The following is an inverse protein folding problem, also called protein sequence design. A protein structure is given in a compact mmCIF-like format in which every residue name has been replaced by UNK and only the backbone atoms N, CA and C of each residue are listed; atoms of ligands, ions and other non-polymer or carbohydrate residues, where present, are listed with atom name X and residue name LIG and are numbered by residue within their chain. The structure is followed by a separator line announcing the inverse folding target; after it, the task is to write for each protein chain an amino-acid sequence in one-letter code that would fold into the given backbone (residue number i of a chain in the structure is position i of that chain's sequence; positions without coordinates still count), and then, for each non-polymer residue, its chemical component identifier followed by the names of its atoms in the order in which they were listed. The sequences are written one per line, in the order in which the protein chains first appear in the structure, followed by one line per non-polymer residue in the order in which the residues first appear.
data_IF_114997248721
#
_entry.id   IF_114997248721
#
_cell.length_a   1.000
_cell.length_b   1.000
_cell.length_c   1.000
_cell.angle_alpha   90.00
_cell.angle_beta   90.00
_cell.angle_gamma   90.00
#
_symmetry.space_group_name_H-M   'P 1'
#
loop_
_entity.id
_entity.type
_entity.pdbx_description
1 polymer ?
#
# COMPACT_ATOMS: atom_id res chain seq x y z
N UNK A 1 -25.38 13.70 30.51
CA UNK A 1 -26.53 13.24 29.84
C UNK A 1 -26.52 14.02 28.21
N UNK A 2 -26.64 12.90 27.52
CA UNK A 2 -26.58 12.38 26.33
C UNK A 2 -27.34 13.70 25.24
N UNK A 3 -26.85 14.13 24.30
CA UNK A 3 -27.48 15.17 23.43
C UNK A 3 -27.24 14.70 22.14
N UNK A 4 -28.00 13.74 21.34
CA UNK A 4 -28.27 13.27 19.93
C UNK A 4 -28.08 14.47 19.41
N UNK A 5 -27.44 14.02 17.93
CA UNK A 5 -27.13 14.93 16.90
C UNK A 5 -27.47 14.00 15.59
N UNK A 6 -28.92 14.98 15.31
CA UNK A 6 -29.65 14.17 14.02
C UNK A 6 -28.55 15.20 13.33
N UNK A 7 -28.38 14.44 12.10
CA UNK A 7 -27.91 15.54 10.67
C UNK A 7 -28.89 15.37 9.55
N UNK A 8 -29.79 15.98 9.10
CA UNK A 8 -30.39 16.79 8.07
C UNK A 8 -29.75 16.75 7.20
N UNK A 9 -29.50 15.75 6.17
CA UNK A 9 -29.01 15.78 4.89
C UNK A 9 -30.04 16.74 3.66
N UNK A 10 -29.60 18.32 3.66
CA UNK A 10 -30.34 18.62 3.06
C UNK A 10 -29.57 17.94 0.80
N UNK A 11 -30.65 17.45 0.20
CA UNK A 11 -29.79 17.13 -1.24
C UNK A 11 -30.48 18.03 -1.48
N UNK A 12 -29.76 19.53 -2.46
CA UNK A 12 -30.25 20.14 -3.21
C UNK A 12 -29.95 19.53 -4.55
N UNK A 13 -31.31 19.40 -5.33
CA UNK A 13 -31.39 18.95 -6.98
C UNK A 13 -30.87 20.39 -7.52
N UNK A 14 -29.36 20.64 -7.61
CA UNK A 14 -29.31 21.33 -8.97
C UNK A 14 -28.62 21.48 -9.77
N UNK A 15 -28.61 21.91 -10.99
CA UNK A 15 -27.81 21.17 -12.42
C UNK A 15 -26.37 21.46 -12.03
N UNK A 16 -25.68 20.60 -12.46
CA UNK A 16 -23.86 20.84 -12.12
C UNK A 16 -23.33 22.10 -13.04
N UNK A 17 -23.20 22.97 -12.27
CA UNK A 17 -23.20 24.44 -12.96
C UNK A 17 -21.42 24.16 -13.88
N UNK A 18 -21.55 24.30 -15.25
CA UNK A 18 -20.04 23.96 -15.67
C UNK A 18 -18.69 24.62 -14.54
N UNK A 19 -18.13 23.94 -14.14
CA UNK A 19 -17.13 24.55 -13.55
C UNK A 19 -16.09 23.43 -13.27
N UNK A 20 -15.94 22.23 -14.18
CA UNK A 20 -15.17 21.08 -13.44
C UNK A 20 -13.99 20.87 -14.57
N UNK A 21 -13.75 21.61 -15.39
CA UNK A 21 -12.35 22.09 -16.13
C UNK A 21 -11.35 22.22 -15.14
N UNK A 22 -11.79 22.86 -14.53
CA UNK A 22 -10.96 23.42 -13.21
C UNK A 22 -10.30 22.64 -11.99
N UNK A 23 -11.13 21.19 -11.96
CA UNK A 23 -10.93 20.41 -11.13
C UNK A 23 -10.00 19.42 -11.69
N UNK A 24 -9.86 19.31 -12.99
CA UNK A 24 -9.12 18.10 -14.17
C UNK A 24 -7.36 18.75 -13.71
N UNK A 25 -7.48 19.80 -14.34
CA UNK A 25 -5.96 20.24 -13.67
C UNK A 25 -5.81 20.48 -12.11
N UNK A 26 -6.35 20.58 -11.18
CA UNK A 26 -5.60 19.96 -9.94
C UNK A 26 -5.85 18.76 -9.96
N UNK A 27 -6.10 17.60 -9.98
CA UNK A 27 -6.62 16.68 -10.09
C UNK A 27 -4.96 15.86 -10.98
N UNK A 28 -4.78 16.64 -12.17
CA UNK A 28 -3.11 15.81 -12.96
C UNK A 28 -2.53 16.84 -12.20
N UNK A 29 -2.10 17.78 -11.37
CA UNK A 29 -0.90 18.29 -10.32
C UNK A 29 -0.77 17.44 -9.14
N UNK A 30 -2.22 16.93 -8.93
CA UNK A 30 -2.20 16.13 -7.84
C UNK A 30 -1.19 14.37 -8.08
N UNK A 31 -1.24 14.09 -9.17
CA UNK A 31 -1.18 12.76 -10.07
C UNK A 31 0.56 13.12 -10.78
N UNK A 32 1.12 14.29 -10.48
CA UNK A 32 2.45 13.98 -11.05
C UNK A 32 3.06 14.12 -9.60
N UNK A 33 3.29 12.03 -9.45
CA UNK A 33 3.93 11.37 -8.96
C UNK A 33 5.15 11.86 -8.15
N UNK A 34 4.75 12.01 -6.65
CA UNK A 34 5.26 11.76 -5.38
C UNK A 34 6.48 10.88 -5.93
N UNK A 35 7.16 10.58 -6.93
CA UNK A 35 8.67 9.97 -6.56
C UNK A 35 9.53 10.06 -5.93
N UNK A 36 8.93 9.63 -4.50
CA UNK A 36 9.60 9.61 -3.49
C UNK A 36 10.32 8.22 -3.89
N UNK A 37 11.50 8.48 -4.22
CA UNK A 37 12.81 7.70 -4.43
C UNK A 37 12.61 6.85 -2.75
N UNK A 38 12.87 5.36 -2.64
CA UNK A 38 12.46 4.86 -1.37
C UNK A 38 13.70 5.03 -0.72
N UNK A 39 13.58 5.43 0.41
CA UNK A 39 14.49 5.72 1.12
C UNK A 39 15.45 4.58 1.18
N UNK A 40 16.71 4.69 0.88
CA UNK A 40 17.80 3.78 0.94
C UNK A 40 18.32 3.14 1.83
N UNK A 41 17.90 3.50 2.91
CA UNK A 41 17.68 2.92 4.35
C UNK A 41 16.34 2.66 4.84
N UNK A 42 15.44 2.84 4.36
CA UNK A 42 14.13 1.64 4.27
C UNK A 42 14.25 0.29 3.99
N UNK A 43 13.95 -0.78 4.61
CA UNK A 43 14.02 -2.01 4.15
C UNK A 43 12.49 -2.64 3.83
N UNK A 44 11.78 -3.47 2.48
CA UNK A 44 11.09 -4.17 2.03
C UNK A 44 10.95 -5.05 1.96
N UNK A 45 9.90 -6.04 2.55
CA UNK A 45 9.58 -7.37 1.79
C UNK A 45 8.28 -6.94 0.37
N UNK A 46 8.29 -7.55 -0.52
CA UNK A 46 7.72 -7.83 -0.90
C UNK A 46 6.51 -9.12 -1.28
N UNK A 47 5.84 -9.08 -0.91
CA UNK A 47 5.27 -10.76 -1.17
C UNK A 47 3.87 -10.39 -2.87
N UNK A 48 4.81 -11.81 -3.27
CA UNK A 48 4.37 -11.71 -4.42
C UNK A 48 3.91 -13.22 -5.08
N UNK A 49 2.79 -14.04 -6.09
CA UNK A 49 2.86 -15.18 -6.32
C UNK A 49 4.16 -15.68 -6.74
N UNK A 50 4.84 -15.17 -7.85
CA UNK A 50 6.33 -15.64 -7.76
C UNK A 50 7.49 -14.69 -7.51
N UNK A 51 8.71 -15.27 -7.67
CA UNK A 51 10.15 -14.06 -7.82
C UNK A 51 10.12 -13.27 -8.45
N UNK A 52 9.84 -13.79 -10.07
CA UNK A 52 9.77 -13.18 -10.98
C UNK A 52 8.84 -12.08 -10.65
N UNK A 53 7.46 -11.88 -10.22
CA UNK A 53 6.31 -11.06 -10.45
C UNK A 53 6.58 -9.91 -9.47
N UNK A 54 7.51 -10.20 -8.23
CA UNK A 54 7.87 -9.43 -7.21
C UNK A 54 9.19 -8.76 -7.41
N UNK A 55 10.00 -8.92 -8.24
CA UNK A 55 11.36 -8.52 -8.85
C UNK A 55 10.40 -7.17 -9.99
N UNK A 56 9.86 -7.60 -11.10
CA UNK A 56 8.87 -6.84 -11.62
C UNK A 56 7.83 -5.73 -10.74
N UNK A 57 7.28 -6.07 -9.97
CA UNK A 57 6.49 -5.12 -9.21
C UNK A 57 7.52 -4.36 -8.26
N UNK A 58 8.74 -4.69 -7.41
CA UNK A 58 9.62 -3.92 -6.99
C UNK A 58 10.47 -2.65 -7.82
N UNK A 59 10.78 -3.09 -9.31
CA UNK A 59 11.26 -2.21 -9.85
C UNK A 59 10.35 -1.44 -10.86
N UNK A 60 9.01 -1.52 -10.80
CA UNK A 60 7.95 -0.61 -11.44
C UNK A 60 7.41 0.29 -10.09
N UNK A 61 7.71 0.34 -9.19
CA UNK A 61 7.29 0.89 -7.89
C UNK A 61 8.96 1.62 -7.46
N UNK A 62 9.73 1.19 -7.85
CA UNK A 62 11.32 2.28 -8.03
C UNK A 62 12.15 1.33 -6.25
N UNK A 63 11.36 0.34 -5.77
CA UNK A 63 12.12 -0.58 -4.53
C UNK A 63 12.78 -1.18 -4.78
N UNK A 64 13.82 -1.10 -3.86
CA UNK A 64 14.80 -2.80 -3.89
C UNK A 64 14.67 -3.56 -2.17
N UNK A 65 13.69 -4.31 -2.80
CA UNK A 65 13.55 -5.28 -1.26
C UNK A 65 14.39 -5.85 -0.86
N UNK A 66 14.52 -6.23 0.44
CA UNK A 66 15.51 -7.24 1.07
C UNK A 66 14.90 -8.38 0.92
N UNK A 67 14.02 -8.99 0.84
CA UNK A 67 13.23 -10.31 0.33
C UNK A 67 11.65 -9.80 -0.32
N UNK A 68 11.84 -11.25 -1.44
CA UNK A 68 10.77 -11.53 -2.01
C UNK A 68 9.82 -12.79 -1.53
N UNK A 69 8.86 -12.74 -0.89
CA UNK A 69 8.29 -13.60 -0.45
C UNK A 69 6.92 -14.37 -1.35
N UNK A 70 7.17 -15.75 -1.51
CA UNK A 70 5.95 -16.00 -2.35
C UNK A 70 5.38 -17.16 -1.63
N UNK A 71 4.44 -18.22 -2.18
CA UNK A 71 3.80 -19.22 -1.70
C UNK A 71 4.73 -20.24 -1.94
N UNK A 72 5.73 -20.41 -2.70
CA UNK A 72 6.79 -21.29 -2.93
C UNK A 72 7.94 -21.38 -2.11
N UNK A 73 7.95 -20.09 -1.12
CA UNK A 73 9.08 -19.81 -0.41
C UNK A 73 8.56 -18.67 0.60
N UNK A 74 7.51 -19.33 0.99
CA UNK A 74 6.98 -18.48 2.79
C UNK A 74 7.80 -17.77 3.75
N UNK A 75 9.41 -18.77 3.65
CA UNK A 75 9.94 -18.39 4.76
C UNK A 75 10.92 -17.18 4.51
N UNK A 76 10.67 -16.85 3.63
CA UNK A 76 11.82 -15.56 3.25
C UNK A 76 11.42 -14.92 4.10
N UNK A 77 11.12 -14.44 4.57
CA UNK A 77 11.43 -13.23 5.87
C UNK A 77 11.59 -13.30 7.03
N UNK A 78 12.10 -14.56 7.33
CA UNK A 78 12.44 -15.06 8.68
C UNK A 78 13.66 -14.45 9.26
N UNK A 79 13.79 -13.65 10.27
CA UNK A 79 15.14 -13.24 10.74
C UNK A 79 15.21 -12.14 10.16
N UNK A 80 14.28 -11.53 9.12
CA UNK A 80 14.55 -9.75 8.90
C UNK A 80 14.30 -9.40 10.03
N UNK A 81 13.89 -8.16 9.26
CA UNK A 81 13.72 -6.73 10.07
C UNK A 81 13.41 -6.16 9.26
N UNK A 82 12.16 -5.28 8.73
CA UNK A 82 11.74 -4.29 7.75
C UNK A 82 10.34 -3.38 8.54
N UNK A 83 11.12 -2.53 7.44
CA UNK A 83 9.87 -1.14 8.02
C UNK A 83 8.62 -1.40 7.00
N UNK A 84 8.27 -2.01 6.08
CA UNK A 84 7.43 -2.03 5.17
C UNK A 84 7.59 -3.39 4.64
N UNK A 85 5.90 -3.94 4.58
CA UNK A 85 5.87 -4.81 3.00
C UNK A 85 4.59 -4.50 2.66
N UNK A 86 5.13 -5.08 0.89
CA UNK A 86 4.50 -4.50 -0.03
C UNK A 86 3.50 -5.59 -1.04
N UNK A 87 2.54 -5.25 -1.21
CA UNK A 87 1.88 -6.77 -2.26
C UNK A 87 2.13 -6.17 -3.44
N UNK A 88 2.54 -7.65 -4.28
CA UNK A 88 2.61 -7.34 -5.63
C UNK A 88 0.71 -7.83 -6.34
N UNK A 89 0.43 -7.35 -7.29
CA UNK A 89 -1.20 -8.02 -7.85
C UNK A 89 -0.68 -9.52 -8.51
N UNK A 90 -1.82 -10.17 -8.20
CA UNK A 90 -1.86 -11.33 -8.44
C UNK A 90 -2.25 -12.60 -7.46
N UNK A 91 -2.09 -12.29 -6.35
CA UNK A 91 -2.16 -13.18 -4.90
C UNK A 91 -3.69 -13.33 -4.94
N UNK A 92 -3.87 -14.88 -4.19
CA UNK A 92 -5.51 -14.72 -4.00
C UNK A 92 -5.41 -14.30 -2.32
N UNK A 93 -6.54 -14.19 -2.04
CA UNK A 93 -7.03 -13.89 -0.51
C UNK A 93 -6.27 -14.63 -0.10
N UNK A 94 -6.06 -15.98 -0.10
CA UNK A 94 -5.82 -17.17 1.19
C UNK A 94 -4.29 -16.85 1.11
N UNK A 95 -3.86 -16.83 -0.26
CA UNK A 95 -2.70 -17.07 -0.53
C UNK A 95 -1.75 -15.67 0.20
N UNK A 96 -2.63 -14.26 0.04
CA UNK A 96 -1.59 -13.41 0.69
C UNK A 96 -2.10 -13.18 2.37
N UNK A 97 -2.89 -13.69 2.94
CA UNK A 97 -3.36 -14.07 4.57
C UNK A 97 -2.43 -14.87 5.29
N UNK A 98 -1.55 -16.09 4.26
CA UNK A 98 -0.85 -16.86 4.57
C UNK A 98 0.77 -16.16 4.23
N UNK A 99 0.92 -15.92 3.58
CA UNK A 99 2.57 -15.04 3.35
C UNK A 99 1.97 -13.79 4.48
N UNK A 100 1.55 -13.09 4.78
CA UNK A 100 1.13 -12.16 5.67
C UNK A 100 1.61 -12.54 6.64
N UNK A 101 0.79 -13.88 7.60
CA UNK A 101 0.92 -14.46 8.38
C UNK A 101 2.61 -14.75 8.95
N UNK A 102 3.38 -15.24 7.95
CA UNK A 102 4.72 -15.42 7.89
C UNK A 102 5.40 -13.97 8.20
N UNK A 103 4.95 -13.42 7.50
CA UNK A 103 5.99 -12.08 7.17
C UNK A 103 5.97 -10.83 8.39
N UNK A 104 4.56 -10.59 9.05
CA UNK A 104 4.27 -9.79 9.67
C UNK A 104 5.29 -9.65 11.07
N UNK A 105 5.70 -11.01 11.70
CA UNK A 105 6.57 -10.92 12.49
C UNK A 105 8.35 -9.98 12.14
N UNK A 106 8.57 -9.54 11.06
CA UNK A 106 9.36 -9.13 10.46
C UNK A 106 9.12 -7.51 10.96
N UNK A 107 8.11 -7.08 10.53
CA UNK A 107 8.20 -5.54 10.41
C UNK A 107 8.38 -5.12 12.10
N UNK A 108 8.87 -3.61 12.06
CA UNK A 108 9.47 -2.73 12.78
C UNK A 108 8.31 -2.35 13.14
N UNK A 109 7.71 -2.27 14.42
CA UNK A 109 6.69 -1.96 15.08
C UNK A 109 7.45 -0.75 16.07
N UNK A 110 7.05 0.40 15.48
CA UNK A 110 7.93 1.61 16.50
C UNK A 110 7.43 1.29 17.83
N UNK A 111 7.13 0.72 18.73
CA UNK A 111 6.51 0.55 20.46
C UNK A 111 6.53 1.58 20.79
N UNK A 112 6.00 3.01 20.51
CA UNK A 112 6.09 4.30 20.83
C UNK A 112 6.18 3.87 23.50
N UNK A 113 7.31 3.92 23.81
CA UNK A 113 6.99 3.79 24.76
C UNK A 113 6.78 5.47 25.12
#
# INVERSE_FOLDING_TARGET
MAISNKVDVVIAEGEPARGWERLAGVLNEVAATLYVAPDPDRRFIVLAPSKRAGTEHAAAVGIDPVAIVTPRSMHGARGLVVDEIIEAPGLSTEERAELMAETSPALVTSSAD
#
